data_IF_903835663795
#
_entry.id   IF_903835663795
#
_cell.length_a   1.000
_cell.length_b   1.000
_cell.length_c   1.000
_cell.angle_alpha   90.00
_cell.angle_beta   90.00
_cell.angle_gamma   90.00
#
_symmetry.space_group_name_H-M   'P 1'
#
loop_
_entity.id
_entity.type
_entity.pdbx_description
1 polymer ?
#
# COMPACT_ATOMS: atom_id res chain seq x y z
N UNK A 1 -12.25 11.45 27.50
CA UNK A 1 -11.81 10.65 25.87
C UNK A 1 -10.23 9.54 26.14
N UNK A 2 -11.16 8.74 27.24
CA UNK A 2 -9.49 8.00 27.69
C UNK A 2 -9.63 6.67 27.97
N UNK A 3 -10.63 5.56 28.09
CA UNK A 3 -11.26 4.10 28.54
C UNK A 3 -10.73 3.44 27.32
N UNK A 4 -11.84 3.99 26.37
CA UNK A 4 -11.86 3.24 24.83
C UNK A 4 -10.36 3.30 24.50
N UNK A 5 -9.84 4.94 23.86
CA UNK A 5 -8.57 4.63 23.39
C UNK A 5 -7.30 3.63 23.84
N UNK A 6 -7.75 3.88 24.93
CA UNK A 6 -6.75 2.98 25.85
C UNK A 6 -6.93 0.96 25.58
N UNK A 7 -7.66 1.07 25.16
CA UNK A 7 -8.40 -0.52 24.92
C UNK A 7 -8.42 -1.10 23.54
N UNK A 8 -8.45 0.32 22.30
CA UNK A 8 -7.76 -0.13 21.05
C UNK A 8 -6.77 -0.07 21.22
N UNK A 9 -5.73 0.66 21.36
CA UNK A 9 -4.29 0.77 21.79
C UNK A 9 -3.93 -0.37 22.09
N UNK A 10 -3.72 -1.41 23.82
CA UNK A 10 -3.94 -2.50 23.46
C UNK A 10 -4.37 -3.64 23.22
N UNK A 11 -5.58 -3.47 21.84
CA UNK A 11 -5.49 -4.92 20.93
C UNK A 11 -4.49 -4.29 19.91
N UNK A 12 -4.29 -3.44 19.62
CA UNK A 12 -3.70 -3.09 18.27
C UNK A 12 -2.45 -3.85 18.63
N UNK A 13 -1.73 -3.65 19.92
CA UNK A 13 -0.22 -4.15 20.56
C UNK A 13 -0.34 -5.94 19.89
N UNK A 14 -1.33 -6.60 20.33
CA UNK A 14 -1.24 -8.03 19.86
C UNK A 14 -1.89 -8.35 18.57
N UNK A 15 -3.18 -7.93 17.96
CA UNK A 15 -3.28 -8.24 16.55
C UNK A 15 -2.26 -7.60 15.48
N UNK A 16 -1.35 -6.54 15.79
CA UNK A 16 -0.56 -6.24 14.51
C UNK A 16 0.48 -6.73 14.57
N UNK A 17 1.15 -7.73 15.46
CA UNK A 17 2.05 -8.84 14.73
C UNK A 17 1.66 -9.45 14.35
N UNK A 18 0.53 -10.15 14.94
CA UNK A 18 0.37 -11.35 14.37
C UNK A 18 -0.73 -11.19 13.08
N UNK A 19 -0.96 -10.11 12.69
CA UNK A 19 -1.17 -9.62 11.35
C UNK A 19 -0.06 -9.57 10.08
N UNK A 20 0.87 -8.51 10.85
CA UNK A 20 2.23 -8.54 10.25
C UNK A 20 2.80 -10.14 9.65
N UNK A 21 3.31 -10.90 10.69
CA UNK A 21 3.29 -12.44 10.08
C UNK A 21 2.63 -13.15 9.27
N UNK A 22 1.00 -13.28 9.58
CA UNK A 22 0.43 -13.64 8.47
C UNK A 22 0.42 -12.76 7.11
N UNK A 23 0.24 -11.62 7.06
CA UNK A 23 0.98 -10.82 5.88
C UNK A 23 1.62 -11.22 5.12
N UNK A 24 3.01 -11.26 5.35
CA UNK A 24 4.35 -11.41 5.45
C UNK A 24 4.42 -12.92 4.62
N UNK A 25 4.07 -14.19 5.64
CA UNK A 25 4.17 -15.53 5.28
C UNK A 25 3.08 -15.55 3.77
N UNK A 26 2.08 -14.89 3.35
CA UNK A 26 0.82 -15.41 2.85
C UNK A 26 1.07 -14.59 1.71
N UNK A 27 1.95 -13.61 1.67
CA UNK A 27 2.42 -12.45 0.24
C UNK A 27 3.78 -13.44 -0.09
N UNK A 28 4.52 -13.48 0.73
CA UNK A 28 5.95 -14.67 0.39
C UNK A 28 5.47 -15.75 -0.40
N UNK A 29 4.53 -16.49 -0.20
CA UNK A 29 3.78 -17.94 -0.51
C UNK A 29 3.58 -17.43 -1.71
N UNK A 30 2.50 -16.78 -1.91
CA UNK A 30 2.11 -15.78 -3.16
C UNK A 30 3.15 -15.23 -4.34
N UNK A 31 4.20 -14.69 -3.95
CA UNK A 31 5.59 -14.56 -4.82
C UNK A 31 6.03 -15.60 -5.21
N UNK A 32 6.65 -16.64 -4.31
CA UNK A 32 6.67 -17.72 -4.91
C UNK A 32 6.20 -18.81 -5.56
N UNK A 33 4.80 -18.96 -5.31
CA UNK A 33 4.09 -19.80 -6.06
C UNK A 33 3.76 -18.71 -7.67
N UNK A 34 3.72 -18.32 -7.59
CA UNK A 34 3.35 -17.19 -8.88
C UNK A 34 4.49 -17.25 -9.86
N UNK A 35 5.72 -17.37 -8.85
CA UNK A 35 7.26 -17.10 -9.72
C UNK A 35 7.69 -18.66 -10.56
N UNK A 36 6.61 -19.39 -10.45
CA UNK A 36 6.91 -20.90 -10.99
C UNK A 36 6.75 -20.25 -12.39
N UNK A 37 7.34 -21.00 -13.32
CA UNK A 37 7.15 -21.15 -14.63
C UNK A 37 5.94 -21.60 -15.66
N UNK A 38 5.66 -22.81 -14.67
CA UNK A 38 4.18 -23.26 -15.57
C UNK A 38 3.38 -22.24 -15.18
N UNK A 39 3.23 -21.22 -14.38
CA UNK A 39 2.31 -20.22 -13.60
C UNK A 39 2.48 -18.92 -14.58
N UNK A 40 4.23 -18.63 -15.48
CA UNK A 40 4.33 -17.06 -15.66
C UNK A 40 3.88 -17.31 -16.94
N UNK A 41 2.83 -17.71 -17.86
CA UNK A 41 2.28 -17.73 -19.41
C UNK A 41 1.02 -16.53 -18.92
N UNK A 42 0.89 -17.01 -17.93
CA UNK A 42 -0.42 -15.38 -17.45
C UNK A 42 0.43 -14.16 -17.12
N UNK A 43 -0.59 -13.26 -17.95
CA UNK A 43 -0.23 -11.99 -17.71
C UNK A 43 -0.75 -11.41 -16.50
N UNK A 44 -2.01 -12.58 -15.80
CA UNK A 44 -2.35 -11.72 -14.78
C UNK A 44 -2.12 -12.12 -13.41
N UNK A 45 -0.95 -13.01 -13.64
CA UNK A 45 -0.10 -13.31 -12.38
C UNK A 45 1.15 -12.13 -11.83
N UNK A 46 1.34 -11.12 -13.33
CA UNK A 46 2.45 -10.39 -12.82
C UNK A 46 1.91 -9.34 -11.91
N UNK A 47 0.44 -9.10 -12.42
CA UNK A 47 -0.68 -7.41 -11.11
C UNK A 47 -0.48 -8.51 -9.79
N UNK A 48 -1.04 -10.03 -9.53
CA UNK A 48 -0.46 -10.43 -8.36
C UNK A 48 0.80 -10.24 -7.56
N UNK A 49 1.57 -10.56 -8.10
CA UNK A 49 3.16 -10.45 -7.46
C UNK A 49 3.36 -8.77 -7.59
N UNK A 50 2.52 -8.09 -8.44
CA UNK A 50 3.03 -6.63 -7.98
C UNK A 50 1.89 -6.12 -6.73
N UNK A 51 0.70 -6.82 -6.94
CA UNK A 51 0.00 -6.59 -5.37
C UNK A 51 0.33 -7.12 -4.37
N UNK A 52 1.68 -8.65 -4.24
CA UNK A 52 1.75 -8.60 -3.37
C UNK A 52 3.32 -8.25 -2.27
N UNK A 53 4.12 -7.69 -3.44
CA UNK A 53 5.03 -6.51 -2.84
C UNK A 53 4.63 -5.40 -2.68
N UNK A 54 3.31 -4.57 -3.24
CA UNK A 54 2.79 -3.74 -2.06
C UNK A 54 2.59 -3.78 -1.06
N UNK A 55 1.60 -4.93 -0.71
CA UNK A 55 1.12 -5.15 0.25
C UNK A 55 2.21 -5.85 1.32
N UNK A 56 3.53 -6.18 1.29
CA UNK A 56 4.32 -6.24 1.81
C UNK A 56 5.16 -4.94 2.63
N UNK A 57 5.15 -4.08 1.40
CA UNK A 57 5.50 -2.36 1.35
C UNK A 57 5.15 -1.38 2.65
N UNK A 58 3.14 -2.00 2.27
CA UNK A 58 2.63 -1.56 3.54
C UNK A 58 2.55 -2.20 4.59
N UNK A 59 2.83 -2.89 4.92
CA UNK A 59 2.95 -3.62 6.17
C UNK A 59 4.38 -3.51 7.09
N UNK A 60 4.93 -3.30 5.71
CA UNK A 60 6.50 -2.82 6.87
C UNK A 60 6.47 -1.42 7.09
N UNK A 61 5.89 -0.61 6.32
CA UNK A 61 5.89 0.48 6.95
C UNK A 61 4.57 1.20 8.42
N UNK A 62 3.55 0.31 8.26
CA UNK A 62 2.48 0.58 8.74
C UNK A 62 3.12 0.17 10.27
N UNK A 63 3.27 -1.66 10.11
CA UNK A 63 3.48 -1.82 11.54
C UNK A 63 4.48 -1.48 12.27
N UNK A 64 5.75 -1.00 11.92
CA UNK A 64 6.67 -0.53 12.58
C UNK A 64 6.70 0.77 12.95
N UNK A 65 5.98 1.66 12.31
CA UNK A 65 5.46 3.35 12.91
C UNK A 65 4.42 3.39 13.79
N UNK A 66 3.43 2.48 13.41
CA UNK A 66 2.31 2.32 15.24
C UNK A 66 3.16 1.51 16.04
N UNK A 67 4.49 0.47 16.00
CA UNK A 67 4.89 0.21 17.48
C UNK A 67 6.09 1.68 18.11
N UNK A 68 7.20 1.89 16.83
CA UNK A 68 7.43 3.29 17.00
C UNK A 68 6.75 4.51 17.60
N UNK A 69 5.91 4.85 17.41
CA UNK A 69 4.90 5.89 17.90
C UNK A 69 4.46 5.32 19.37
N UNK A 70 4.27 4.49 19.99
CA UNK A 70 4.40 4.24 21.46
C UNK A 70 5.54 4.11 22.27
N UNK A 71 6.63 4.14 21.60
CA UNK A 71 7.97 4.37 22.21
C UNK A 71 8.51 5.58 22.03
N UNK A 72 7.59 6.63 21.92
CA UNK A 72 8.33 8.14 21.35
C UNK A 72 8.90 8.53 20.36
N UNK A 73 9.66 7.20 19.52
CA UNK A 73 10.45 7.11 18.29
C UNK A 73 9.86 7.94 17.21
N UNK A 74 9.70 9.24 17.22
CA UNK A 74 9.14 9.07 16.21
C UNK A 74 9.57 9.64 14.97
N UNK A 75 10.49 8.93 14.19
CA UNK A 75 11.35 9.16 12.94
C UNK A 75 10.09 10.21 12.07
N UNK A 76 8.88 9.93 12.14
CA UNK A 76 7.50 10.39 11.24
C UNK A 76 7.73 12.03 12.18
N UNK A 77 8.10 12.49 12.83
CA UNK A 77 7.92 13.68 13.35
C UNK A 77 9.17 14.84 12.92
N UNK A 78 9.77 14.26 11.71
CA UNK A 78 11.35 14.73 11.07
C UNK A 78 10.08 15.46 9.94
N UNK A 79 10.48 16.50 8.95
CA UNK A 79 9.95 17.43 8.58
C UNK A 79 9.87 16.62 7.18
N UNK A 80 10.48 15.54 6.42
CA UNK A 80 10.61 14.64 5.22
C UNK A 80 9.68 13.39 5.69
N UNK A 81 10.02 12.74 7.01
CA UNK A 81 8.70 11.73 7.83
C UNK A 81 7.60 12.10 7.88
N UNK A 82 7.33 13.73 8.21
CA UNK A 82 5.71 14.03 8.03
C UNK A 82 5.22 13.80 6.46
N UNK A 83 5.89 13.90 5.72
CA UNK A 83 5.16 14.08 4.62
C UNK A 83 5.29 12.83 3.65
N UNK A 84 6.04 12.23 3.79
CA UNK A 84 6.56 10.71 3.21
C UNK A 84 5.50 9.36 3.72
N UNK A 85 5.49 9.60 4.98
CA UNK A 85 4.46 8.55 5.68
C UNK A 85 2.84 8.39 5.31
N UNK A 86 2.41 9.52 5.37
CA UNK A 86 1.05 9.72 5.03
C UNK A 86 0.82 9.09 3.84
N UNK A 87 1.67 10.07 2.93
CA UNK A 87 1.69 9.25 1.08
C UNK A 87 1.88 7.69 1.09
N UNK A 88 2.82 7.37 1.51
CA UNK A 88 2.75 5.72 1.54
C UNK A 88 1.97 4.81 1.93
N UNK A 89 1.45 5.62 3.16
CA UNK A 89 0.02 5.14 4.00
C UNK A 89 -1.07 4.85 3.04
N UNK A 90 -1.59 5.96 1.99
CA UNK A 90 -2.31 5.65 1.55
C UNK A 90 -2.22 5.22 -0.16
N UNK A 91 -0.95 5.53 -0.90
CA UNK A 91 0.04 4.90 -2.08
C UNK A 91 -0.56 3.35 -2.11
N UNK A 92 -0.13 2.99 -1.44
CA UNK A 92 0.16 1.09 -1.18
C UNK A 92 -0.95 0.93 -1.24
N UNK A 93 -1.63 0.80 -0.12
CA UNK A 93 -3.50 0.18 -0.75
C UNK A 93 -4.11 0.68 -1.61
N UNK A 94 -3.78 1.38 -2.64
CA UNK A 94 -4.41 2.33 -3.61
C UNK A 94 -3.45 1.64 -4.56
N UNK A 95 -2.48 1.48 -4.38
CA UNK A 95 -1.68 0.69 -5.70
C UNK A 95 -2.29 -0.68 -5.13
N UNK A 96 -2.67 -1.47 -4.32
CA UNK A 96 -2.53 -3.21 -4.46
C UNK A 96 -4.18 -3.09 -4.81
N UNK A 97 -5.14 -2.22 -4.35
CA UNK A 97 -6.66 -2.29 -4.85
C UNK A 97 -6.30 -2.57 -5.96
N UNK A 98 -5.45 -0.82 -6.61
CA UNK A 98 -5.75 -1.00 -8.54
C UNK A 98 -5.15 -2.38 -9.07
N UNK A 99 -4.15 -2.80 -8.56
CA UNK A 99 -3.93 -3.87 -9.14
C UNK A 99 -4.85 -5.31 -9.23
N UNK A 100 -5.64 -5.66 -8.05
CA UNK A 100 -6.42 -6.41 -7.99
C UNK A 100 -7.54 -6.12 -8.87
N UNK A 101 -7.97 -5.06 -9.26
CA UNK A 101 -8.75 -5.01 -10.70
C UNK A 101 -8.28 -4.88 -11.94
N UNK A 102 -7.22 -4.59 -12.41
CA UNK A 102 -6.45 -5.09 -12.91
C UNK A 102 -6.41 -6.17 -13.68
N UNK A 103 -5.97 -6.95 -12.30
CA UNK A 103 -5.81 -8.70 -12.70
C UNK A 103 -7.36 -9.13 -12.96
N UNK A 104 -8.05 -8.64 -12.23
CA UNK A 104 -10.07 -9.11 -12.81
C UNK A 104 -9.86 -8.69 -13.79
N UNK A 105 -9.39 -7.37 -14.42
CA UNK A 105 -10.01 -7.11 -16.05
C UNK A 105 -9.20 -8.03 -17.49
N UNK A 106 -8.07 -8.28 -17.12
CA UNK A 106 -6.95 -9.00 -17.41
C UNK A 106 -7.60 -11.11 -17.50
N UNK A 107 -8.25 -11.02 -16.70
CA UNK A 107 -8.93 -12.31 -16.54
C UNK A 107 -10.26 -12.39 -17.57
N UNK A 108 -11.31 -11.43 -17.29
CA UNK A 108 -11.94 -10.96 -17.95
C UNK A 108 -12.04 -10.94 -19.55
N UNK A 109 -10.96 -10.58 -19.98
CA UNK A 109 -10.02 -10.21 -21.37
C UNK A 109 -9.55 -11.52 -21.78
N UNK A 110 -8.75 -12.41 -21.18
CA UNK A 110 -8.57 -13.77 -21.27
C UNK A 110 -9.64 -15.04 -21.74
N UNK A 111 -10.56 -14.53 -20.50
CA UNK A 111 -12.16 -15.57 -20.70
C UNK A 111 -12.68 -15.13 -22.02
N UNK A 112 -12.56 -14.20 -22.87
CA UNK A 112 -13.50 -12.82 -23.62
C UNK A 112 -12.93 -14.15 -25.15
N UNK A 113 -14.75 -14.41 -25.71
CA UNK A 113 -14.48 -14.96 -27.22
C UNK A 113 -13.90 -14.09 -27.64
N UNK A 114 -14.70 -13.11 -28.05
CA UNK A 114 -13.84 -11.43 -29.14
C UNK A 114 -12.01 -12.02 -28.55
N UNK A 115 -11.67 -12.55 -30.26
CA UNK A 115 -10.45 -11.83 -30.57
C UNK A 115 -9.52 -11.00 -30.13
N UNK A 116 -10.05 -9.81 -30.71
CA UNK A 116 -9.55 -8.33 -29.87
C UNK A 116 -9.22 -8.50 -28.41
N UNK A 117 -10.62 -8.85 -27.63
CA UNK A 117 -10.55 -8.66 -26.35
C UNK A 117 -9.30 -9.77 -25.49
N UNK A 118 -8.98 -10.85 -26.07
CA UNK A 118 -8.29 -11.46 -25.92
C UNK A 118 -6.78 -11.52 -26.29
N UNK A 119 -6.12 -10.37 -27.13
CA UNK A 119 -5.48 -9.94 -27.97
C UNK A 119 -4.55 -8.76 -26.26
N UNK A 120 -5.10 -8.42 -25.51
CA UNK A 120 -5.21 -7.35 -24.54
C UNK A 120 -4.76 -8.01 -23.19
N UNK A 121 -5.12 -9.51 -23.33
CA UNK A 121 -4.35 -9.93 -22.17
C UNK A 121 -3.13 -10.49 -22.49
N UNK A 122 -1.91 -9.46 -22.60
CA UNK A 122 -0.65 -9.60 -23.19
C UNK A 122 0.27 -9.28 -21.95
N UNK A 123 1.45 -9.81 -21.67
CA UNK A 123 2.60 -9.74 -20.69
C UNK A 123 2.99 -8.57 -20.70
N UNK A 124 3.14 -7.65 -21.91
CA UNK A 124 4.06 -6.24 -22.30
C UNK A 124 2.70 -5.65 -22.08
N UNK A 125 1.44 -5.61 -22.38
CA UNK A 125 0.20 -4.47 -21.88
C UNK A 125 0.48 -4.91 -20.59
N UNK A 126 0.34 -6.14 -19.63
CA UNK A 126 0.00 -6.29 -18.17
C UNK A 126 1.40 -5.10 -17.84
N UNK A 127 2.44 -5.24 -17.96
CA UNK A 127 4.04 -4.60 -17.64
C UNK A 127 3.45 -3.02 -17.73
N UNK A 128 2.69 -2.37 -19.00
CA UNK A 128 2.89 -0.83 -19.02
C UNK A 128 1.73 -0.84 -18.34
N UNK A 129 0.34 -1.77 -17.88
CA UNK A 129 -0.49 -1.18 -16.95
C UNK A 129 0.08 -1.02 -15.59
N UNK A 130 0.95 -2.07 -14.92
CA UNK A 130 1.19 -2.01 -13.61
C UNK A 130 2.24 -0.58 -13.60
N UNK A 131 2.92 -0.09 -14.60
CA UNK A 131 3.86 1.01 -14.45
C UNK A 131 3.31 2.36 -14.30
N UNK A 132 2.10 2.29 -15.25
CA UNK A 132 1.00 3.36 -15.63
C UNK A 132 -0.24 3.68 -14.40
N UNK A 133 -0.54 2.30 -13.77
CA UNK A 133 -1.65 2.10 -12.79
C UNK A 133 -0.55 2.97 -11.61
N UNK A 134 0.59 2.40 -10.92
CA UNK A 134 1.62 2.70 -10.00
C UNK A 134 1.73 4.57 -10.22
N UNK A 135 1.75 5.18 -11.53
CA UNK A 135 2.28 6.59 -11.81
C UNK A 135 0.96 6.91 -11.43
N UNK A 136 -0.09 6.82 -11.73
CA UNK A 136 -1.69 7.22 -11.32
C UNK A 136 -1.63 7.37 -10.00
N UNK A 137 -1.32 6.11 -9.36
CA UNK A 137 -2.20 6.28 -7.99
C UNK A 137 -0.88 7.36 -6.67
N UNK A 138 -0.28 7.28 -7.59
CA UNK A 138 1.36 8.37 -6.91
C UNK A 138 0.97 9.72 -7.26
N UNK A 139 0.50 10.13 -8.24
CA UNK A 139 -0.32 11.19 -8.76
C UNK A 139 -1.29 11.67 -8.16
N UNK A 140 -2.49 10.78 -8.00
CA UNK A 140 -3.57 10.80 -7.50
C UNK A 140 -3.53 11.38 -5.92
N UNK A 141 -2.49 10.84 -5.36
CA UNK A 141 -2.07 11.04 -3.50
C UNK A 141 -1.38 11.89 -3.44
N UNK A 142 -0.46 12.48 -4.68
CA UNK A 142 0.47 13.38 -4.03
C UNK A 142 -0.15 15.01 -3.34
N UNK A 143 -1.48 15.25 -3.56
CA UNK A 143 -1.66 16.05 -2.89
C UNK A 143 -1.49 15.78 -1.23
N UNK A 144 -1.33 14.61 -0.06
CA UNK A 144 -0.92 14.68 0.85
C UNK A 144 0.64 14.90 1.09
N UNK A 145 0.98 14.93 0.43
CA UNK A 145 3.07 15.65 0.47
C UNK A 145 2.33 16.63 0.65
N UNK A 146 1.59 17.69 0.47
CA UNK A 146 1.53 19.03 0.08
C UNK A 146 0.40 19.43 1.84
N UNK A 147 -0.34 18.42 1.72
CA UNK A 147 -1.24 18.78 3.26
C UNK A 147 -0.78 18.26 4.85
N UNK A 148 0.16 17.92 4.80
CA UNK A 148 0.87 17.61 5.98
C UNK A 148 2.31 18.40 6.63
N UNK A 149 2.12 19.01 7.50
CA UNK A 149 3.54 19.75 7.30
C UNK A 149 4.05 19.94 9.11
N UNK A 150 5.23 19.71 9.23
CA UNK A 150 5.66 19.49 10.59
C UNK A 150 6.01 20.93 11.55
N UNK A 151 5.14 20.66 12.18
CA UNK A 151 5.02 22.03 13.48
C UNK A 151 6.10 21.50 14.30
N UNK A 152 7.10 22.76 14.33
CA UNK A 152 8.59 22.92 15.17
C UNK A 152 8.35 23.00 16.49
N UNK A 153 7.22 23.65 16.85
CA UNK A 153 6.95 23.75 18.15
C UNK A 153 6.34 22.43 19.00
N UNK A 154 5.66 22.16 18.70
CA UNK A 154 4.66 20.88 19.26
C UNK A 154 5.53 19.77 19.02
N UNK A 155 6.45 19.79 18.35
CA UNK A 155 7.34 18.79 17.42
C UNK A 155 6.44 17.53 17.04
N UNK A 156 5.15 17.82 16.73
CA UNK A 156 4.20 16.65 16.08
C UNK A 156 4.02 17.13 14.82
N UNK A 157 3.59 15.85 13.96
CA UNK A 157 3.04 16.16 12.39
C UNK A 157 1.37 16.60 12.23
N UNK A 158 1.18 17.36 11.83
CA UNK A 158 -0.41 18.27 11.90
C UNK A 158 -0.87 18.33 10.33
N UNK A 159 -2.07 18.58 10.24
CA UNK A 159 -2.87 19.20 8.68
C UNK A 159 -2.18 20.64 9.11
N UNK A 160 -2.09 20.86 7.82
CA UNK A 160 -2.20 22.10 7.93
C UNK A 160 -3.62 23.33 7.83
N UNK A 161 -4.69 22.57 7.91
CA UNK A 161 -5.73 23.31 8.38
C UNK A 161 -5.87 23.72 10.08
N UNK A 162 -5.19 22.90 10.91
CA UNK A 162 -4.87 22.94 12.31
C UNK A 162 -4.10 23.99 12.88
N UNK A 163 -3.16 24.45 11.67
CA UNK A 163 -2.02 24.98 11.81
C UNK A 163 -2.59 26.44 11.95
N UNK A 164 -3.55 26.79 10.96
CA UNK A 164 -4.39 27.94 10.87
C UNK A 164 -5.16 28.84 12.32
N UNK A 165 -5.52 27.55 12.90
CA UNK A 165 -6.62 27.81 13.92
C UNK A 165 -5.86 27.92 15.51
N UNK A 166 -4.71 28.13 15.85
CA UNK A 166 -3.92 28.17 17.18
C UNK A 166 -3.45 29.38 16.98
#
# INVERSE_FOLDING_TARGET
MSTLTERVDQTSIYVQPILFILVMITNILNICILRDRTLRSSSCNYYFISFSVSSILYTCILCPTQSLRRYNILWINTTVGCKLNPFLLFVLPLQASLMLILASFDRFCSSSISVKLRSLSNIRVARWSIILGSLLCALCMSPMIFIYDFNSTVHLCTQYSNLLTE
#
